data_IF_110432131360
#
_entry.id   IF_110432131360
#
_cell.length_a   1.000
_cell.length_b   1.000
_cell.length_c   1.000
_cell.angle_alpha   90.00
_cell.angle_beta   90.00
_cell.angle_gamma   90.00
#
_symmetry.space_group_name_H-M   'P 1'
#
loop_
_entity.id
_entity.type
_entity.pdbx_description
1 polymer ?
#
# COMPACT_ATOMS: atom_id res chain seq x y z
N UNK A 1 -53.05 -17.41 40.79
CA UNK A 1 -51.80 -17.63 39.76
C UNK A 1 -50.80 -16.34 40.79
N UNK A 2 -49.26 -16.94 41.03
CA UNK A 2 -48.51 -16.31 42.43
C UNK A 2 -47.55 -15.05 41.41
N UNK A 3 -47.93 -13.91 41.61
CA UNK A 3 -46.77 -12.84 40.94
C UNK A 3 -45.61 -13.20 41.09
N UNK A 4 -45.01 -14.39 41.78
CA UNK A 4 -43.63 -14.63 41.71
C UNK A 4 -43.55 -15.64 40.66
N UNK A 5 -44.25 -16.38 39.84
CA UNK A 5 -44.66 -17.48 38.61
C UNK A 5 -44.30 -16.76 37.34
N UNK A 6 -44.99 -15.35 37.54
CA UNK A 6 -45.26 -14.21 36.33
C UNK A 6 -43.79 -13.74 36.18
N UNK A 7 -43.41 -13.78 37.60
CA UNK A 7 -41.09 -12.97 37.10
C UNK A 7 -41.00 -14.02 36.45
N UNK A 8 -40.54 -15.32 37.34
CA UNK A 8 -39.63 -15.89 36.45
C UNK A 8 -39.96 -16.24 35.13
N UNK A 9 -41.26 -16.47 34.34
CA UNK A 9 -41.26 -16.60 33.15
C UNK A 9 -40.74 -15.37 32.04
N UNK A 10 -41.12 -14.06 32.84
CA UNK A 10 -40.40 -12.93 31.83
C UNK A 10 -38.97 -12.67 32.29
N UNK A 11 -38.62 -12.97 33.32
CA UNK A 11 -36.76 -12.99 33.33
C UNK A 11 -36.19 -14.33 32.42
N UNK A 12 -36.66 -15.42 32.29
CA UNK A 12 -36.33 -16.29 31.02
C UNK A 12 -36.65 -16.02 29.77
N UNK A 13 -37.38 -15.14 29.60
CA UNK A 13 -37.62 -14.89 28.04
C UNK A 13 -36.08 -13.80 27.90
N UNK A 14 -36.07 -12.98 28.81
CA UNK A 14 -34.98 -12.04 28.42
C UNK A 14 -33.49 -12.90 28.25
N UNK A 15 -33.29 -13.48 29.09
CA UNK A 15 -31.93 -14.48 28.93
C UNK A 15 -31.13 -15.23 27.40
N UNK A 16 -32.52 -15.37 26.72
CA UNK A 16 -32.51 -16.26 25.59
C UNK A 16 -32.21 -15.20 24.49
N UNK A 17 -32.21 -13.93 24.63
CA UNK A 17 -32.36 -12.54 23.33
C UNK A 17 -30.82 -11.93 23.29
N UNK A 18 -30.01 -12.56 23.84
CA UNK A 18 -28.76 -11.89 23.86
C UNK A 18 -27.78 -12.43 23.03
N UNK A 19 -27.95 -13.14 22.62
CA UNK A 19 -26.95 -14.61 22.08
C UNK A 19 -26.39 -14.73 20.30
N UNK A 20 -26.67 -13.39 20.15
CA UNK A 20 -27.01 -14.05 18.58
C UNK A 20 -26.16 -12.56 17.88
N UNK A 21 -25.59 -12.20 17.72
CA UNK A 21 -24.39 -11.26 17.01
C UNK A 21 -23.16 -11.62 16.62
N UNK A 22 -23.31 -12.57 15.85
CA UNK A 22 -22.64 -13.32 15.22
C UNK A 22 -21.97 -12.53 14.08
N UNK A 23 -20.94 -11.13 14.29
CA UNK A 23 -20.64 -10.67 13.29
C UNK A 23 -20.07 -11.57 12.03
N UNK A 24 -20.41 -11.44 10.91
CA UNK A 24 -18.91 -12.10 10.18
C UNK A 24 -18.86 -10.78 9.28
N UNK A 25 -16.91 -11.16 9.87
CA UNK A 25 -16.57 -10.39 9.02
C UNK A 25 -15.98 -11.11 7.66
N UNK A 26 -16.40 -10.33 6.77
CA UNK A 26 -15.99 -10.32 5.23
C UNK A 26 -14.65 -9.87 4.98
N UNK A 27 -13.38 -10.61 5.30
CA UNK A 27 -12.37 -10.07 4.94
C UNK A 27 -12.26 -10.09 3.49
N UNK A 28 -12.90 -8.76 3.15
CA UNK A 28 -12.88 -8.72 1.44
C UNK A 28 -11.12 -8.44 1.07
N UNK A 29 -10.98 -9.89 0.41
CA UNK A 29 -9.37 -10.63 0.18
C UNK A 29 -9.40 -9.45 -0.95
N UNK A 30 -9.55 -8.24 -1.19
CA UNK A 30 -8.94 -7.44 -2.54
C UNK A 30 -7.19 -7.59 -2.68
N UNK A 31 -7.24 -8.45 -3.46
CA UNK A 31 -5.65 -8.81 -3.70
C UNK A 31 -5.21 -7.57 -4.45
N UNK A 32 -4.56 -6.70 -3.45
CA UNK A 32 -3.90 -5.23 -3.82
C UNK A 32 -3.28 -5.13 -5.11
N UNK A 33 -3.99 -4.31 -5.79
CA UNK A 33 -3.26 -4.06 -6.69
C UNK A 33 -1.36 -3.57 -6.98
N UNK A 34 -0.92 -4.23 -7.73
CA UNK A 34 0.88 -3.64 -7.89
C UNK A 34 0.84 -3.91 -8.95
N UNK A 35 1.32 -2.22 -9.15
CA UNK A 35 2.29 -2.30 -10.81
C UNK A 35 3.51 -1.72 -10.40
N UNK A 36 4.63 -1.81 -11.48
CA UNK A 36 5.97 -1.41 -11.55
C UNK A 36 6.03 -0.24 -12.29
N UNK A 37 6.75 0.42 -11.51
CA UNK A 37 7.05 1.93 -11.50
C UNK A 37 9.11 2.05 -12.18
N UNK A 38 9.15 2.88 -12.32
CA UNK A 38 10.62 3.25 -13.01
C UNK A 38 10.42 5.05 -12.14
N UNK A 39 11.80 4.97 -11.78
CA UNK A 39 12.01 6.16 -10.83
C UNK A 39 13.27 6.72 -11.58
N UNK A 40 13.07 7.97 -11.79
CA UNK A 40 14.43 8.99 -12.38
C UNK A 40 15.12 9.80 -11.08
N UNK A 41 16.08 8.87 -10.37
CA UNK A 41 16.55 9.76 -8.95
C UNK A 41 18.10 10.23 -9.23
N UNK A 42 17.93 11.63 -8.54
CA UNK A 42 18.82 12.21 -7.84
C UNK A 42 19.49 10.98 -7.01
N UNK A 43 20.93 10.74 -7.24
CA UNK A 43 22.04 9.79 -6.04
C UNK A 43 23.19 10.55 -5.45
N UNK A 44 23.27 9.67 -4.83
CA UNK A 44 25.26 10.34 -4.67
C UNK A 44 26.51 10.26 -5.65
N UNK A 45 25.80 9.55 -6.84
CA UNK A 45 26.97 9.52 -7.89
C UNK A 45 26.32 10.17 -8.76
N UNK A 46 25.41 11.06 -9.33
CA UNK A 46 24.80 11.12 -10.17
C UNK A 46 23.27 10.74 -10.45
N UNK A 47 22.59 11.20 -11.36
CA UNK A 47 21.44 10.54 -11.65
C UNK A 47 21.57 9.04 -11.59
N UNK A 48 20.59 8.25 -11.59
CA UNK A 48 19.91 6.86 -11.65
C UNK A 48 18.41 6.24 -12.17
N UNK A 49 18.32 5.51 -12.80
CA UNK A 49 16.82 4.81 -12.47
C UNK A 49 16.85 3.98 -12.24
N UNK A 50 15.78 3.69 -11.01
CA UNK A 50 15.84 2.16 -10.47
C UNK A 50 14.20 1.80 -10.34
N UNK A 51 14.05 0.64 -10.51
CA UNK A 51 12.39 0.29 -10.57
C UNK A 51 12.11 -0.67 -9.26
N UNK A 52 10.25 -0.54 -9.10
CA UNK A 52 9.64 -0.81 -7.84
C UNK A 52 8.84 -1.16 -7.80
N UNK A 53 8.10 -2.34 -7.77
CA UNK A 53 6.83 -2.85 -7.13
C UNK A 53 5.89 -2.45 -6.20
N UNK A 54 5.22 -1.87 -6.34
CA UNK A 54 4.41 -1.00 -5.26
C UNK A 54 2.82 -1.30 -5.17
N UNK A 55 2.10 -1.45 -4.47
CA UNK A 55 0.47 -0.79 -4.71
C UNK A 55 0.48 0.15 -4.97
N UNK A 56 -0.71 0.80 -6.10
CA UNK A 56 -1.38 1.54 -6.36
C UNK A 56 -1.41 2.73 -5.54
N UNK A 57 -2.07 2.08 -4.40
CA UNK A 57 -2.77 3.25 -3.33
C UNK A 57 -1.60 4.07 -2.42
N UNK A 58 -0.47 3.04 -2.85
CA UNK A 58 0.34 3.13 -1.70
C UNK A 58 2.05 4.21 -3.18
N UNK A 59 1.19 4.20 -3.77
CA UNK A 59 2.45 5.30 -4.42
C UNK A 59 3.16 6.26 -3.57
N UNK A 60 2.09 7.36 -3.92
CA UNK A 60 3.26 8.44 -3.13
C UNK A 60 3.82 8.32 -1.89
N UNK A 61 3.22 7.54 -0.92
CA UNK A 61 4.05 7.47 0.45
C UNK A 61 5.49 6.62 -0.04
N UNK A 62 5.01 5.37 -0.88
CA UNK A 62 6.36 4.94 -0.87
C UNK A 62 7.40 5.80 -1.54
N UNK A 63 7.28 6.69 -2.70
CA UNK A 63 7.74 7.89 -3.25
C UNK A 63 8.84 8.29 -2.21
N UNK A 64 7.77 8.97 -1.36
CA UNK A 64 8.41 9.77 -0.61
C UNK A 64 9.49 9.51 0.55
N UNK A 65 9.21 8.20 0.71
CA UNK A 65 10.73 7.17 1.57
C UNK A 65 11.62 6.46 0.83
N UNK A 66 11.57 7.32 -0.41
CA UNK A 66 12.74 6.99 -1.24
C UNK A 66 14.42 7.62 -1.22
N UNK A 67 13.89 9.16 -0.26
CA UNK A 67 14.93 10.34 -0.33
C UNK A 67 15.58 9.29 0.59
N UNK A 68 17.01 9.55 1.42
CA UNK A 68 17.98 8.70 1.68
C UNK A 68 18.08 7.68 2.01
N UNK A 69 17.25 7.27 1.46
CA UNK A 69 17.58 5.33 1.16
C UNK A 69 18.65 4.59 0.00
N UNK A 70 19.11 3.68 0.32
CA UNK A 70 20.37 3.01 -0.21
C UNK A 70 19.74 2.48 -1.55
N UNK A 71 20.03 2.25 -2.52
CA UNK A 71 19.76 1.40 -3.76
C UNK A 71 20.43 -0.13 -3.30
N UNK A 72 19.36 -0.95 -3.79
CA UNK A 72 19.69 -2.23 -3.47
C UNK A 72 21.09 -2.99 -4.64
N UNK A 73 22.07 -3.16 -3.59
CA UNK A 73 23.31 -4.06 -4.27
C UNK A 73 24.39 -2.75 -4.56
N UNK A 74 24.43 -1.30 -4.12
CA UNK A 74 25.04 -0.27 -4.96
C UNK A 74 25.45 0.28 -3.42
N UNK A 75 26.39 0.98 -3.27
CA UNK A 75 27.02 1.74 -2.16
C UNK A 75 26.24 3.44 -2.07
N UNK A 76 25.35 3.38 -2.90
CA UNK A 76 24.58 4.70 -3.56
C UNK A 76 23.50 5.00 -3.03
N UNK A 77 23.50 6.56 -2.21
CA UNK A 77 22.02 7.03 -1.68
C UNK A 77 21.32 7.58 -2.55
N UNK A 78 19.95 7.54 -2.18
CA UNK A 78 18.92 8.57 -3.15
C UNK A 78 18.81 9.87 -2.40
N UNK A 79 19.18 10.76 -3.19
CA UNK A 79 19.15 12.12 -2.45
C UNK A 79 17.93 12.83 -2.56
N UNK A 80 17.03 12.64 -3.72
CA UNK A 80 15.94 13.32 -4.13
C UNK A 80 15.39 12.21 -5.05
N UNK A 81 13.91 12.60 -5.78
CA UNK A 81 13.09 11.85 -6.41
C UNK A 81 12.37 12.69 -7.46
N UNK A 82 12.95 12.85 -8.25
CA UNK A 82 12.61 13.74 -10.34
C UNK A 82 11.64 13.10 -10.59
N UNK A 83 11.41 12.10 -10.81
CA UNK A 83 10.21 11.66 -11.17
C UNK A 83 9.90 10.03 -11.18
N UNK A 84 8.88 9.53 -10.77
CA UNK A 84 8.12 8.04 -11.03
C UNK A 84 7.00 8.02 -11.91
N UNK A 85 7.11 7.25 -12.92
CA UNK A 85 5.81 6.81 -13.61
C UNK A 85 5.73 5.35 -13.78
N UNK A 86 4.53 4.93 -14.48
CA UNK A 86 4.64 3.41 -14.64
C UNK A 86 5.93 3.03 -15.34
N UNK A 87 6.10 1.65 -15.49
CA UNK A 87 7.31 1.18 -16.18
C UNK A 87 7.15 1.29 -17.44
N UNK A 88 5.58 1.06 -18.23
CA UNK A 88 5.49 1.38 -19.95
C UNK A 88 5.52 2.81 -20.12
N UNK A 89 4.93 3.85 -18.90
CA UNK A 89 4.96 4.93 -19.41
C UNK A 89 5.86 5.95 -19.93
N UNK A 90 6.12 7.05 -20.61
CA UNK A 90 7.36 7.77 -20.31
C UNK A 90 7.48 8.92 -19.93
N UNK A 91 8.50 9.28 -19.48
CA UNK A 91 8.98 10.56 -18.23
C UNK A 91 8.70 11.37 -19.27
N UNK A 92 8.43 12.48 -18.36
CA UNK A 92 8.23 14.12 -18.85
C UNK A 92 9.33 14.73 -18.76
N UNK A 93 10.37 14.51 -18.21
CA UNK A 93 11.74 14.93 -17.95
C UNK A 93 12.84 14.26 -19.21
N UNK A 94 13.26 15.44 -20.21
CA UNK A 94 13.70 14.94 -21.51
C UNK A 94 15.07 13.99 -20.87
N UNK A 95 15.98 14.22 -20.15
CA UNK A 95 17.33 13.76 -19.36
C UNK A 95 16.88 12.48 -18.88
N UNK A 96 15.54 12.39 -18.16
CA UNK A 96 15.25 10.79 -17.62
C UNK A 96 14.21 9.80 -19.13
N UNK A 97 13.92 10.41 -20.16
CA UNK A 97 13.78 9.62 -21.05
C UNK A 97 15.20 9.36 -21.82
N UNK A 98 15.90 10.42 -21.84
CA UNK A 98 17.84 9.71 -22.71
C UNK A 98 17.95 8.47 -21.79
N UNK A 99 17.76 8.71 -20.56
CA UNK A 99 18.57 7.92 -19.84
C UNK A 99 18.32 6.47 -19.86
N UNK A 100 16.50 6.35 -19.40
CA UNK A 100 15.45 5.17 -19.62
C UNK A 100 15.79 4.26 -21.21
N UNK A 101 16.13 4.92 -22.17
CA UNK A 101 16.28 4.14 -23.42
C UNK A 101 17.79 3.48 -23.01
N UNK A 102 19.42 3.96 -22.15
CA UNK A 102 19.95 3.72 -22.06
C UNK A 102 20.00 2.38 -21.00
N UNK A 103 18.71 2.35 -20.12
CA UNK A 103 18.75 1.71 -18.72
C UNK A 103 18.28 0.22 -19.47
N UNK A 104 19.02 -0.86 -19.00
CA UNK A 104 18.25 -2.38 -19.02
C UNK A 104 17.44 -2.58 -17.99
N UNK A 105 16.43 -3.23 -18.39
CA UNK A 105 15.06 -3.92 -17.71
C UNK A 105 15.48 -5.09 -16.77
#
# INVERSE_FOLDING_TARGET
MNKSQLTYLIFSFIAFALLVNSSSVNADDKKAEKLEYKCYLKTTKGYEIAFYRWEVKNFTRNMAKLPSRKLPGKRIYIKDVEECVELDASFTLGAAQKLDEETAR
#
